data_IF_172052115767
#
_entry.id   IF_172052115767
#
_cell.length_a   1.000
_cell.length_b   1.000
_cell.length_c   1.000
_cell.angle_alpha   90.00
_cell.angle_beta   90.00
_cell.angle_gamma   90.00
#
_symmetry.space_group_name_H-M   'P 1'
#
loop_
_entity.id
_entity.type
_entity.pdbx_description
1 polymer ?
#
# COMPACT_ATOMS: atom_id res chain seq x y z
N UNK A 1 -10.23 13.31 8.10
CA UNK A 1 -9.17 11.84 7.48
C UNK A 1 -9.91 10.86 8.57
N UNK A 2 -11.20 10.56 7.77
CA UNK A 2 -12.11 9.22 8.10
C UNK A 2 -11.30 7.80 8.06
N UNK A 3 -11.17 6.61 9.32
CA UNK A 3 -11.03 5.16 8.91
C UNK A 3 -12.00 4.38 8.16
N UNK A 4 -12.11 4.04 7.17
CA UNK A 4 -13.08 3.05 6.70
C UNK A 4 -12.78 1.64 6.97
N UNK A 5 -13.37 0.98 7.79
CA UNK A 5 -12.98 -0.79 7.70
C UNK A 5 -13.30 -1.39 7.29
N UNK A 6 -14.33 -0.50 5.79
CA UNK A 6 -14.47 -1.63 4.55
C UNK A 6 -13.30 -1.68 3.87
N UNK A 7 -12.94 -0.75 3.52
CA UNK A 7 -11.59 -0.70 2.80
C UNK A 7 -10.62 -1.33 3.31
N UNK A 8 -10.23 -1.82 4.62
CA UNK A 8 -9.49 -2.19 5.23
C UNK A 8 -9.43 -3.68 4.84
N UNK A 9 -11.19 -3.89 5.12
CA UNK A 9 -11.28 -5.09 5.02
C UNK A 9 -11.18 -5.91 3.28
N UNK A 10 -11.50 -4.94 2.20
CA UNK A 10 -11.53 -4.89 1.20
C UNK A 10 -9.63 -5.60 0.53
N UNK A 11 -8.45 -4.82 0.83
CA UNK A 11 -7.39 -5.04 1.11
C UNK A 11 -6.69 -6.46 1.93
N UNK A 12 -7.18 -6.70 2.87
CA UNK A 12 -7.20 -7.52 3.87
C UNK A 12 -7.92 -9.08 2.95
N UNK A 13 -8.73 -9.09 2.17
CA UNK A 13 -9.37 -10.02 1.48
C UNK A 13 -8.58 -10.19 0.02
N UNK A 14 -8.21 -9.19 -0.11
CA UNK A 14 -7.07 -9.33 -1.69
C UNK A 14 -5.70 -9.73 -1.45
N UNK A 15 -5.20 -9.84 -0.13
CA UNK A 15 -4.09 -9.33 0.07
C UNK A 15 -4.05 -9.95 1.84
N UNK A 16 -3.72 -10.92 2.01
CA UNK A 16 -4.02 -11.37 3.79
C UNK A 16 -2.63 -11.18 4.37
N UNK A 17 -1.93 -10.91 3.86
CA UNK A 17 -0.48 -11.37 4.42
C UNK A 17 -0.27 -9.87 4.79
N UNK A 18 -0.65 -8.59 4.18
CA UNK A 18 -0.73 -7.31 5.12
C UNK A 18 -1.12 -7.40 6.32
N UNK A 19 -1.26 -8.27 6.84
CA UNK A 19 -1.55 -8.17 8.33
C UNK A 19 -0.88 -8.77 9.50
N UNK A 20 0.48 -8.99 8.41
CA UNK A 20 1.39 -9.99 9.21
C UNK A 20 2.40 -8.16 9.63
N UNK A 21 2.30 -7.24 9.10
CA UNK A 21 3.18 -5.93 8.98
C UNK A 21 3.22 -5.52 10.50
N UNK A 22 4.50 -5.91 10.82
CA UNK A 22 4.69 -5.32 12.67
C UNK A 22 5.50 -4.03 12.31
N UNK A 23 5.47 -3.19 11.00
CA UNK A 23 6.30 -2.11 10.70
C UNK A 23 7.43 -1.61 11.05
N UNK A 24 8.38 -2.54 10.83
CA UNK A 24 9.80 -2.57 11.24
C UNK A 24 10.62 -1.77 10.17
N UNK A 25 10.06 -1.45 8.71
CA UNK A 25 10.49 -0.51 7.71
C UNK A 25 11.22 -1.01 6.30
N UNK A 26 11.56 -2.25 6.60
CA UNK A 26 13.00 -2.23 6.11
C UNK A 26 12.18 -2.33 4.38
N UNK A 27 10.89 -2.40 4.27
CA UNK A 27 10.21 -1.89 2.88
C UNK A 27 10.59 -0.70 2.45
N UNK A 28 10.68 0.48 3.27
CA UNK A 28 11.18 1.87 2.82
C UNK A 28 12.85 1.59 2.77
N UNK A 29 13.74 0.98 3.35
CA UNK A 29 14.91 1.49 3.00
C UNK A 29 15.40 1.00 2.03
N UNK A 30 14.82 -0.60 1.41
CA UNK A 30 15.21 -0.79 0.19
C UNK A 30 14.49 -0.70 -1.05
N UNK A 31 13.62 0.83 -1.05
CA UNK A 31 12.92 1.71 -2.12
C UNK A 31 13.63 2.44 -2.91
N UNK A 32 13.83 2.27 -4.34
CA UNK A 32 15.06 2.79 -5.34
C UNK A 32 14.28 4.49 -4.80
N UNK A 33 12.72 4.52 -4.64
CA UNK A 33 11.90 6.14 -4.94
C UNK A 33 11.75 6.77 -3.78
N UNK A 34 12.40 6.07 -2.44
CA UNK A 34 11.99 6.35 -1.33
C UNK A 34 12.50 7.75 -1.06
N UNK A 35 13.70 8.14 -1.69
CA UNK A 35 13.93 10.09 -1.79
C UNK A 35 12.88 10.49 -2.53
N UNK A 36 12.13 10.22 -3.51
CA UNK A 36 11.06 11.16 -4.13
C UNK A 36 9.82 10.76 -3.83
N UNK A 37 9.58 10.68 -2.19
CA UNK A 37 8.66 10.64 -1.34
C UNK A 37 8.06 9.64 -1.01
N UNK A 38 8.17 7.87 -1.55
CA UNK A 38 7.87 7.09 -1.24
C UNK A 38 8.38 6.33 -0.06
N UNK A 39 7.63 6.88 1.17
CA UNK A 39 7.26 5.55 2.37
C UNK A 39 6.14 4.62 2.38
N UNK A 40 6.85 3.61 2.07
CA UNK A 40 6.32 2.06 2.29
C UNK A 40 5.79 1.67 3.15
N UNK A 41 6.50 2.25 4.56
CA UNK A 41 6.38 1.38 5.85
C UNK A 41 4.88 2.38 6.38
N UNK A 42 4.88 3.32 5.98
CA UNK A 42 3.44 4.47 6.35
C UNK A 42 2.44 4.37 5.76
N UNK A 43 2.39 3.97 4.19
CA UNK A 43 1.79 3.45 3.35
C UNK A 43 1.00 2.42 3.89
N UNK A 44 1.52 1.37 4.29
CA UNK A 44 1.42 -0.30 4.84
C UNK A 44 0.13 -0.03 5.98
N UNK A 45 0.73 0.81 6.87
CA UNK A 45 0.33 1.29 8.12
C UNK A 45 -1.06 2.06 7.73
N UNK A 46 -1.01 3.12 6.80
CA UNK A 46 -2.42 3.96 6.51
C UNK A 46 -3.82 2.41 5.89
N UNK A 47 -3.04 2.00 5.22
CA UNK A 47 -3.59 0.86 4.32
C UNK A 47 -4.60 0.26 5.40
N UNK A 48 -3.06 -0.93 6.68
CA UNK A 48 -3.88 -1.86 7.11
C UNK A 48 -4.79 -1.03 8.02
N UNK A 49 -4.91 0.50 8.02
CA UNK A 49 -5.89 0.74 8.89
C UNK A 49 -7.06 1.43 8.27
N UNK A 50 -7.03 0.81 7.07
CA UNK A 50 -8.54 1.50 6.10
C UNK A 50 -8.25 3.19 5.94
N UNK A 51 -7.20 3.65 5.29
CA UNK A 51 -6.92 5.16 5.35
C UNK A 51 -6.49 5.48 3.81
N UNK A 52 -7.30 5.66 3.08
CA UNK A 52 -6.75 5.86 1.47
C UNK A 52 -7.17 7.88 1.03
N UNK A 53 -6.29 8.64 1.77
CA UNK A 53 -6.04 10.01 1.58
C UNK A 53 -5.34 10.49 0.36
N UNK A 54 -5.32 11.79 0.06
CA UNK A 54 -4.48 12.08 -0.85
C UNK A 54 -3.53 11.42 -1.10
N UNK A 55 -2.98 11.55 0.07
CA UNK A 55 -1.11 11.22 0.58
C UNK A 55 -0.93 9.86 -0.03
N UNK A 56 -1.67 8.94 0.59
CA UNK A 56 -2.35 7.88 -0.42
C UNK A 56 -2.16 7.57 -1.80
N UNK A 57 -3.77 8.55 -2.40
CA UNK A 57 -3.85 8.12 -3.74
C UNK A 57 -2.66 8.85 -4.28
N UNK A 58 -1.71 9.30 -4.02
CA UNK A 58 -0.32 10.27 -4.65
C UNK A 58 0.39 8.96 -4.85
N UNK A 59 0.72 8.49 -3.38
CA UNK A 59 2.16 7.63 -3.16
C UNK A 59 2.15 6.36 -3.91
N UNK A 60 0.36 6.10 -4.11
CA UNK A 60 0.81 4.78 -4.65
C UNK A 60 0.64 4.26 -6.25
N UNK A 61 1.21 5.54 -6.75
CA UNK A 61 1.62 6.04 -8.32
C UNK A 61 3.19 5.94 -8.23
N UNK A 62 3.94 6.30 -7.14
CA UNK A 62 5.30 5.90 -7.01
C UNK A 62 5.92 4.87 -7.15
N UNK A 63 5.12 3.85 -6.97
CA UNK A 63 5.49 2.72 -6.83
C UNK A 63 5.92 1.71 -8.33
N UNK A 64 7.41 1.55 -8.46
CA UNK A 64 8.16 1.31 -9.52
C UNK A 64 7.43 -0.79 -9.75
N UNK A 65 6.76 -0.97 -8.56
CA UNK A 65 6.51 -2.22 -8.90
C UNK A 65 7.61 -3.35 -9.05
N UNK A 66 8.83 -3.28 -8.61
CA UNK A 66 10.19 -3.98 -8.63
C UNK A 66 10.11 -4.80 -7.65
N UNK A 67 9.29 -5.07 -6.86
CA UNK A 67 9.78 -6.36 -5.91
C UNK A 67 10.31 -6.32 -4.77
N UNK A 68 11.34 -5.48 -4.56
CA UNK A 68 12.32 -5.23 -3.68
C UNK A 68 11.93 -5.72 -2.18
N UNK A 69 10.94 -4.84 -1.56
CA UNK A 69 10.19 -4.42 -0.84
C UNK A 69 9.53 -6.33 0.26
N UNK A 70 9.00 -6.67 -0.75
CA UNK A 70 8.57 -8.00 -0.79
C UNK A 70 10.00 -9.26 -0.66
N UNK A 71 10.76 -9.19 -1.22
CA UNK A 71 11.95 -10.15 -1.02
C UNK A 71 12.85 -9.78 0.39
N UNK A 72 13.02 -8.70 0.57
CA UNK A 72 13.64 -8.24 2.02
C UNK A 72 12.80 -8.06 3.49
N UNK A 73 11.37 -8.44 2.81
CA UNK A 73 10.10 -8.31 3.84
C UNK A 73 10.57 -9.62 4.81
N UNK A 74 10.74 -9.66 6.14
CA UNK A 74 10.98 -11.01 7.58
C UNK A 74 9.45 -11.31 6.95
N UNK A 75 8.58 -11.01 6.82
CA UNK A 75 7.35 -11.52 6.85
C UNK A 75 7.07 -11.90 5.64
N UNK A 76 7.50 -11.51 4.49
CA UNK A 76 7.00 -11.87 3.38
C UNK A 76 5.76 -11.44 2.53
N UNK A 77 5.55 -10.04 3.18
CA UNK A 77 4.37 -9.52 3.00
C UNK A 77 4.50 -9.01 1.73
N UNK A 78 3.32 -9.40 0.17
CA UNK A 78 3.17 -9.25 -1.26
C UNK A 78 2.97 -7.61 -1.47
N UNK A 79 3.71 -6.64 -0.37
CA UNK A 79 3.10 -5.31 -0.33
C UNK A 79 3.45 -4.69 -2.35
N UNK A 80 4.20 -5.15 -3.19
CA UNK A 80 3.03 -4.59 -4.58
C UNK A 80 2.10 -4.91 -4.91
N UNK A 81 1.49 -6.28 -5.03
CA UNK A 81 0.03 -6.67 -4.75
C UNK A 81 -1.12 -5.69 -3.88
N UNK A 82 -0.68 -5.55 -2.29
CA UNK A 82 -1.67 -4.65 -2.12
C UNK A 82 -1.53 -3.42 -2.61
N UNK A 83 -0.29 -2.81 -3.27
CA UNK A 83 -0.18 -1.43 -4.16
C UNK A 83 -1.17 -1.27 -5.38
N UNK A 84 -0.77 -2.96 -5.83
CA UNK A 84 -1.76 -3.02 -7.50
C UNK A 84 -2.98 -2.60 -7.12
N UNK A 85 -3.65 -3.72 -5.84
CA UNK A 85 -4.91 -3.76 -5.63
C UNK A 85 -5.14 -1.99 -5.32
N UNK A 86 -4.41 -1.34 -4.77
CA UNK A 86 -5.14 0.39 -4.37
C UNK A 86 -5.37 1.25 -5.31
N UNK A 87 -4.41 0.77 -6.76
CA UNK A 87 -4.30 1.11 -8.12
C UNK A 87 -5.69 0.88 -8.70
N UNK A 88 -6.61 -0.33 -8.47
CA UNK A 88 -7.22 -0.66 -9.05
C UNK A 88 -8.85 -0.28 -8.75
N UNK A 89 -8.70 -0.03 -7.21
CA UNK A 89 -10.04 0.81 -6.64
C UNK A 89 -10.13 2.20 -6.53
N UNK A 90 -8.63 3.18 -7.22
CA UNK A 90 -8.75 4.29 -7.81
C UNK A 90 -8.96 4.11 -8.67
N UNK A 91 -9.08 3.69 -9.59
CA UNK A 91 -9.33 3.57 -11.15
C UNK A 91 -10.61 3.14 -11.28
N UNK A 92 -11.05 2.81 -10.66
CA UNK A 92 -12.67 1.93 -10.62
C UNK A 92 -13.59 3.34 -9.34
N UNK A 93 -12.98 4.34 -9.17
CA UNK A 93 -13.31 5.51 -8.51
C UNK A 93 -13.44 6.49 -9.61
N UNK A 94 -12.40 6.21 -10.05
CA UNK A 94 -12.17 7.38 -11.58
C UNK A 94 -13.24 7.25 -12.20
N UNK A 95 -13.56 5.92 -12.73
CA UNK A 95 -14.61 5.71 -13.84
C UNK A 95 -15.93 5.72 -13.57
N UNK A 96 -16.09 5.40 -12.02
CA UNK A 96 -17.92 5.67 -11.86
C UNK A 96 -17.75 7.31 -11.93
N UNK A 97 -17.25 8.01 -11.75
CA UNK A 97 -17.13 9.96 -11.31
C UNK A 97 -17.03 10.20 -12.99
N UNK A 98 -16.84 9.42 -14.23
CA UNK A 98 -17.02 9.75 -15.44
C UNK A 98 -18.14 9.37 -16.25
#
# INVERSE_FOLDING_TARGET
MSIDPSIRQEIINYEPTLTLCFQCGTCTSVCPVADYGMNTRLLMKKLNLGIIDDWVRKTVWLCLGCGLCRENCPNKINIPSVIRFVRSLELAEIRRRR
#
